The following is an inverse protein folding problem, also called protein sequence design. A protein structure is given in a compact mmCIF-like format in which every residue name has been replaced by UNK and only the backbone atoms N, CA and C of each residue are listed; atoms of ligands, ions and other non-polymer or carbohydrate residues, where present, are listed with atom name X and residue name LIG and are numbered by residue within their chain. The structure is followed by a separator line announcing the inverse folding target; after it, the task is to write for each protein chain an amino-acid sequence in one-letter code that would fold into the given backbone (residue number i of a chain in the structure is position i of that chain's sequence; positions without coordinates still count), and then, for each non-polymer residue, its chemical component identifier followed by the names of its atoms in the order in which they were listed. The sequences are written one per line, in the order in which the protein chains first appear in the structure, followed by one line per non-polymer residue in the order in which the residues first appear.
data_IF_570343743140
#
_entry.id   IF_570343743140
#
_cell.length_a   1.000
_cell.length_b   1.000
_cell.length_c   1.000
_cell.angle_alpha   90.00
_cell.angle_beta   90.00
_cell.angle_gamma   90.00
#
_symmetry.space_group_name_H-M   'P 1'
#
loop_
_entity.id
_entity.type
_entity.pdbx_description
1 polymer ?
#
# COMPACT_ATOMS: atom_id res chain seq x y z
N UNK A 1 5.03 -8.05 -21.89
CA UNK A 1 6.02 -8.44 -20.89
C UNK A 1 6.32 -6.98 -20.39
N UNK A 2 6.11 -6.81 -18.66
CA UNK A 2 6.56 -5.60 -18.67
C UNK A 2 6.38 -5.45 -16.90
N UNK A 3 7.65 -6.40 -16.31
CA UNK A 3 8.57 -6.31 -15.08
C UNK A 3 9.21 -5.42 -14.91
N UNK A 4 8.70 -4.06 -15.35
CA UNK A 4 9.74 -3.33 -14.83
C UNK A 4 9.55 -3.31 -12.85
N UNK A 5 10.33 -3.60 -12.64
CA UNK A 5 10.73 -3.05 -11.06
C UNK A 5 9.74 -1.94 -10.70
N UNK A 6 8.41 -2.28 -9.64
CA UNK A 6 7.75 -1.07 -9.30
C UNK A 6 8.44 0.09 -8.23
N UNK A 7 8.20 1.08 -8.39
CA UNK A 7 9.70 2.13 -7.82
C UNK A 7 8.27 2.22 -6.19
N UNK A 8 9.12 1.74 -5.07
CA UNK A 8 8.27 2.00 -3.56
C UNK A 8 8.74 2.81 -3.57
N UNK A 9 7.87 4.02 -3.55
CA UNK A 9 8.33 5.78 -2.58
C UNK A 9 8.31 5.53 -1.13
N UNK A 10 7.39 4.48 -0.57
CA UNK A 10 7.71 4.33 1.07
C UNK A 10 7.16 3.44 1.55
N UNK A 11 7.34 2.83 2.24
CA UNK A 11 7.11 1.34 2.69
C UNK A 11 7.16 1.40 4.56
N UNK A 12 5.82 1.00 4.94
CA UNK A 12 5.35 0.71 6.76
C UNK A 12 5.91 -0.73 6.86
N UNK A 13 6.63 -1.14 7.55
CA UNK A 13 7.07 -2.78 7.97
C UNK A 13 6.95 -2.53 9.58
N UNK A 14 5.79 -3.38 10.08
CA UNK A 14 5.79 -3.43 11.76
C UNK A 14 5.25 -4.84 12.06
N UNK A 15 5.24 -4.92 13.64
CA UNK A 15 4.58 -5.64 13.98
C UNK A 15 3.26 -5.45 14.15
N UNK A 16 2.33 -6.35 13.58
CA UNK A 16 0.70 -5.74 14.26
C UNK A 16 0.14 -6.25 15.69
N UNK A 17 -0.02 -5.56 16.63
CA UNK A 17 -0.18 -5.49 17.84
C UNK A 17 -1.91 -5.63 18.28
N UNK A 18 -2.15 -4.90 17.09
CA UNK A 18 -3.94 -4.88 17.55
C UNK A 18 -4.92 -5.45 16.55
N UNK A 19 -6.24 -5.31 16.89
CA UNK A 19 -7.15 -5.40 15.94
C UNK A 19 -7.60 -4.96 14.74
N UNK A 20 -7.65 -5.34 13.39
CA UNK A 20 -8.15 -4.37 12.54
C UNK A 20 -9.38 -3.23 12.98
N UNK A 21 -9.34 -2.05 12.11
CA UNK A 21 -8.76 -1.27 11.41
C UNK A 21 -6.93 -1.29 11.97
N UNK A 22 -6.28 -1.64 10.97
CA UNK A 22 -4.83 -1.60 11.56
C UNK A 22 -4.23 0.02 10.92
N UNK A 23 -4.02 0.81 11.96
CA UNK A 23 -3.37 2.32 11.15
C UNK A 23 -1.85 2.33 10.46
N UNK A 24 -1.81 3.06 9.62
CA UNK A 24 -0.38 2.85 8.96
C UNK A 24 -0.57 4.70 8.36
N UNK A 25 0.99 5.01 8.29
CA UNK A 25 0.87 6.08 7.88
C UNK A 25 2.44 5.67 6.79
N UNK A 26 1.78 6.52 5.71
CA UNK A 26 2.99 6.63 4.40
C UNK A 26 3.37 7.88 3.97
N UNK A 27 4.63 7.86 4.18
CA UNK A 27 4.85 9.15 3.57
C UNK A 27 5.83 9.45 2.60
N UNK A 28 5.57 9.97 1.52
CA UNK A 28 6.42 10.94 0.11
C UNK A 28 7.00 11.64 -0.26
N UNK A 29 7.86 12.14 -1.42
CA UNK A 29 8.42 13.50 -1.38
C UNK A 29 7.57 13.52 -2.92
N UNK A 30 6.73 14.87 -2.34
CA UNK A 30 5.90 14.92 -4.41
C UNK A 30 7.11 14.90 -5.16
N UNK A 31 7.97 15.29 -5.30
CA UNK A 31 9.31 15.84 -5.99
C UNK A 31 9.29 14.34 -7.33
N UNK A 32 9.05 12.85 -6.16
CA UNK A 32 9.18 11.43 -6.51
C UNK A 32 8.21 11.61 -7.17
N UNK A 33 7.22 12.42 -7.31
CA UNK A 33 5.67 11.51 -8.29
C UNK A 33 5.60 12.61 -9.61
N UNK A 34 5.72 11.50 -10.76
CA UNK A 34 6.03 11.51 -12.41
C UNK A 34 5.14 11.80 -12.31
N UNK A 35 4.16 12.95 -13.43
CA UNK A 35 3.09 13.11 -14.40
C UNK A 35 3.27 11.72 -15.54
N UNK A 36 2.11 11.35 -15.52
CA UNK A 36 1.71 10.09 -16.81
C UNK A 36 2.38 8.61 -15.72
N UNK A 37 2.85 9.04 -14.74
CA UNK A 37 2.87 7.60 -13.78
C UNK A 37 1.71 6.74 -13.04
N UNK A 38 1.07 5.85 -13.18
CA UNK A 38 0.44 5.63 -11.78
C UNK A 38 0.63 4.90 -10.57
N UNK A 39 0.17 5.43 -9.34
CA UNK A 39 0.73 4.76 -8.14
C UNK A 39 -0.32 4.67 -7.55
N UNK A 40 -0.05 2.91 -7.04
CA UNK A 40 -1.01 2.24 -6.01
C UNK A 40 -0.80 1.70 -4.80
N UNK A 41 -1.50 1.76 -3.67
CA UNK A 41 -1.02 1.32 -2.32
C UNK A 41 -1.93 -0.12 -2.55
N UNK A 42 -0.60 -0.44 -1.62
CA UNK A 42 -0.81 -2.35 -1.45
C UNK A 42 -0.57 -2.75 0.07
N UNK A 43 -1.40 -3.57 1.05
CA UNK A 43 -0.69 -4.11 2.07
C UNK A 43 -1.00 -5.82 1.85
N UNK A 44 0.08 -6.06 2.66
CA UNK A 44 0.44 -7.60 2.92
C UNK A 44 0.67 -7.79 4.66
N UNK A 45 -0.27 -8.84 4.79
CA UNK A 45 -0.04 -9.21 6.54
C UNK A 45 0.16 -10.61 6.28
N UNK A 46 1.42 -10.81 7.01
CA UNK A 46 2.72 -11.94 7.57
C UNK A 46 1.92 -12.42 8.49
N UNK A 47 1.95 -13.54 9.37
CA UNK A 47 2.22 -14.65 10.26
C UNK A 47 3.22 -15.71 10.08
N UNK A 48 4.32 -15.71 11.29
CA UNK A 48 5.63 -16.78 10.86
C UNK A 48 5.95 -16.55 9.68
N UNK A 49 5.74 -15.34 8.68
CA UNK A 49 6.42 -15.93 7.22
C UNK A 49 5.47 -16.22 6.39
N UNK A 50 4.47 -16.63 6.78
CA UNK A 50 3.40 -17.01 6.29
C UNK A 50 2.01 -15.81 5.34
N UNK A 51 2.38 -15.68 4.48
CA UNK A 51 1.06 -14.62 3.75
C UNK A 51 -0.22 -15.09 4.42
N UNK A 52 -1.02 -14.31 5.25
CA UNK A 52 -2.17 -14.61 5.25
C UNK A 52 -3.48 -13.77 4.53
N UNK A 53 -2.88 -11.84 4.76
CA UNK A 53 -3.59 -11.51 3.65
C UNK A 53 -2.80 -10.30 2.82
N UNK A 54 -3.33 -10.26 1.70
CA UNK A 54 -2.94 -9.35 1.05
C UNK A 54 -4.02 -8.61 -0.06
N UNK A 55 -3.89 -6.98 -0.73
CA UNK A 55 -4.74 -6.49 -0.73
C UNK A 55 -5.08 -7.44 -2.65
N UNK A 56 -6.30 -7.39 -2.68
CA UNK A 56 -6.63 -8.27 -3.90
C UNK A 56 -7.25 -7.19 -4.93
N UNK A 57 -7.56 -5.89 -4.53
CA UNK A 57 -8.10 -4.98 -5.23
C UNK A 57 -7.20 -3.49 -5.84
N UNK A 58 -7.02 -3.37 -7.29
CA UNK A 58 -5.79 -1.74 -7.12
C UNK A 58 -6.52 -0.67 -6.54
N UNK A 59 -5.78 -0.39 -5.56
CA UNK A 59 -6.36 1.09 -5.24
C UNK A 59 -5.08 2.08 -5.20
N UNK A 60 -5.96 2.31 -6.06
CA UNK A 60 -5.01 3.95 -7.25
C UNK A 60 -5.06 4.93 -6.49
N UNK A 61 -3.91 6.37 -6.11
CA UNK A 61 -3.64 7.45 -5.83
C UNK A 61 -2.82 8.33 -6.46
N UNK A 62 -3.44 9.24 -6.47
CA UNK A 62 -2.85 10.45 -7.38
C UNK A 62 -1.78 11.47 -6.73
N UNK A 63 -1.27 11.01 -5.19
CA UNK A 63 -0.41 11.55 -4.73
C UNK A 63 -0.38 13.32 -4.92
N UNK A 64 -1.19 13.59 -5.58
CA UNK A 64 -1.35 15.41 -5.69
C UNK A 64 -1.65 15.66 -4.39
N UNK A 65 -2.37 15.26 -3.25
CA UNK A 65 -3.06 15.87 -2.16
C UNK A 65 -4.20 15.85 -2.01
N UNK A 66 -5.20 15.57 -3.87
CA UNK A 66 -6.47 15.62 -3.54
C UNK A 66 -6.86 14.43 -2.83
N UNK A 67 -6.17 12.88 -2.95
CA UNK A 67 -6.72 11.71 -2.16
C UNK A 67 -7.56 11.81 -1.12
N UNK A 68 -8.31 10.83 -1.03
CA UNK A 68 -9.30 10.54 0.15
C UNK A 68 -8.56 10.51 1.46
N UNK A 69 -8.48 11.44 2.30
CA UNK A 69 -7.75 10.77 3.50
C UNK A 69 -8.63 10.82 4.77
N UNK A 70 -8.79 9.80 5.83
CA UNK A 70 -7.35 8.66 5.80
C UNK A 70 -8.29 7.36 4.35
N UNK A 71 -7.01 6.91 3.74
CA UNK A 71 -7.10 6.09 3.40
C UNK A 71 -7.19 4.51 3.78
N UNK A 72 -8.36 4.46 2.87
CA UNK A 72 -9.21 2.98 3.56
C UNK A 72 -8.47 1.89 2.21
N UNK A 73 -7.94 0.92 2.83
CA UNK A 73 -7.53 -0.52 1.82
C UNK A 73 -8.08 -1.66 2.44
N UNK A 74 -8.53 -2.57 1.74
CA UNK A 74 -8.80 -3.29 2.07
C UNK A 74 -8.20 -4.94 2.13
N UNK A 75 -7.64 -5.95 2.95
CA UNK A 75 -7.16 -7.05 2.59
C UNK A 75 -7.71 -8.53 2.67
N UNK A 76 -7.87 -9.24 2.11
CA UNK A 76 -8.55 -10.16 1.66
C UNK A 76 -7.44 -11.14 2.26
N UNK A 77 -8.23 -12.63 3.01
CA UNK A 77 -7.26 -13.66 3.26
C UNK A 77 -6.59 -14.71 2.16
N UNK A 78 -5.39 -15.25 1.73
CA UNK A 78 -5.17 -15.59 0.80
C UNK A 78 -6.17 -16.97 1.23
N UNK A 79 -6.06 -17.56 -0.02
CA UNK A 79 -6.65 -18.92 -0.45
C UNK A 79 -5.88 -20.17 -0.69
#
# INVERSE_FOLDING_TARGET
MADAPALVLDEQKGQITGQVPLPFHLSYDPAQVKPGHRYSVSARIEVDGKLLFITTEHHAVQLDGSDPQPLKIRVDAVR
#
